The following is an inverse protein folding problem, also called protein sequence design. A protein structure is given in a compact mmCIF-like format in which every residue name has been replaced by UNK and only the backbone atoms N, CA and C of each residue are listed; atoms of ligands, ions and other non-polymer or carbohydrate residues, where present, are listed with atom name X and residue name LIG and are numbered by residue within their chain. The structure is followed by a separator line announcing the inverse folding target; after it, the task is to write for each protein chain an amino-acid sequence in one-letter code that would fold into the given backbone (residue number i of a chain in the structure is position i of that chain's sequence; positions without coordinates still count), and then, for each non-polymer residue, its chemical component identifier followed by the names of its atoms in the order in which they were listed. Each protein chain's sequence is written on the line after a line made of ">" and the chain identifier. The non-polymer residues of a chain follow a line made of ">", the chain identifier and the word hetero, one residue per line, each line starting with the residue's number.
data_IF_105074859314
#
_entry.id   IF_105074859314
#
_cell.length_a   1.000
_cell.length_b   1.000
_cell.length_c   1.000
_cell.angle_alpha   90.00
_cell.angle_beta   90.00
_cell.angle_gamma   90.00
#
_symmetry.space_group_name_H-M   'P 1'
#
loop_
_entity.id
_entity.type
_entity.pdbx_description
1 polymer ?
#
# COMPACT_ATOMS: atom_id res chain seq x y z
N UNK A 1 -6.54 -30.25 -19.25
CA UNK A 1 -6.13 -30.36 -17.60
C UNK A 1 -5.17 -28.80 -18.02
N UNK A 2 -6.16 -28.21 -17.14
CA UNK A 2 -5.70 -26.63 -17.37
C UNK A 2 -4.54 -26.45 -16.76
N UNK A 3 -3.05 -26.16 -17.29
CA UNK A 3 -1.71 -25.70 -16.90
C UNK A 3 -1.81 -25.24 -15.04
N UNK A 4 -1.59 -26.20 -14.43
CA UNK A 4 -1.29 -25.79 -13.13
C UNK A 4 -0.20 -24.54 -12.75
N UNK A 5 -0.74 -23.44 -12.02
CA UNK A 5 0.15 -22.30 -12.29
C UNK A 5 1.90 -22.68 -11.59
N UNK A 6 2.47 -22.32 -12.29
CA UNK A 6 3.96 -22.60 -11.35
C UNK A 6 4.40 -21.97 -10.44
N UNK A 7 5.01 -22.33 -9.71
CA UNK A 7 4.84 -21.93 -8.01
C UNK A 7 6.03 -21.08 -8.35
N UNK A 8 7.22 -21.42 -8.89
CA UNK A 8 8.49 -20.93 -9.17
C UNK A 8 8.01 -19.35 -9.73
N UNK A 9 7.37 -19.51 -10.76
CA UNK A 9 6.72 -18.18 -11.35
C UNK A 9 5.96 -17.28 -11.16
N UNK A 10 5.35 -17.55 -9.95
CA UNK A 10 3.72 -16.63 -9.23
C UNK A 10 5.20 -16.58 -7.80
N UNK A 11 6.10 -16.94 -7.36
CA UNK A 11 6.92 -16.31 -6.52
C UNK A 11 7.95 -15.29 -7.05
N UNK A 12 8.36 -15.44 -8.25
CA UNK A 12 9.18 -14.66 -9.21
C UNK A 12 8.25 -13.15 -9.16
N UNK A 13 7.43 -13.27 -9.72
CA UNK A 13 6.69 -11.89 -9.75
C UNK A 13 6.14 -11.43 -8.63
N UNK A 14 5.96 -11.75 -7.79
CA UNK A 14 5.52 -11.68 -5.90
C UNK A 14 6.24 -11.30 -5.27
N UNK A 15 7.56 -11.15 -5.50
CA UNK A 15 9.10 -10.74 -4.48
C UNK A 15 8.92 -9.43 -5.22
N UNK A 16 9.08 -8.75 -3.86
CA UNK A 16 8.67 -7.39 -3.65
C UNK A 16 10.66 -6.77 -3.95
N UNK A 17 10.59 -5.91 -4.56
CA UNK A 17 11.51 -4.91 -5.21
C UNK A 17 12.36 -4.63 -3.51
N UNK A 18 13.39 -4.47 -3.10
CA UNK A 18 13.88 -4.24 -1.64
C UNK A 18 14.05 -2.25 -1.61
N UNK A 19 13.97 -1.95 -2.50
CA UNK A 19 14.14 -0.34 -2.63
C UNK A 19 12.79 0.07 -3.00
N UNK A 20 11.96 -0.34 -3.67
CA UNK A 20 10.53 0.07 -3.42
C UNK A 20 9.82 -0.63 -2.34
N UNK A 21 10.06 -1.15 -1.42
CA UNK A 21 10.10 -1.67 0.01
C UNK A 21 10.61 -0.42 1.09
N UNK A 22 11.87 -0.34 0.87
CA UNK A 22 12.24 0.85 1.46
C UNK A 22 12.04 2.50 1.16
N UNK A 23 11.26 2.27 0.21
CA UNK A 23 10.86 3.99 -0.07
C UNK A 23 9.48 3.85 0.36
N UNK A 24 8.92 3.24 0.36
CA UNK A 24 7.34 2.87 1.26
C UNK A 24 7.46 2.84 2.37
N UNK A 25 8.63 1.99 3.02
CA UNK A 25 8.68 2.38 4.60
C UNK A 25 9.49 3.69 4.77
N UNK A 26 10.38 4.31 4.36
CA UNK A 26 10.53 5.60 4.48
C UNK A 26 9.64 6.37 4.77
N UNK A 27 8.19 6.58 3.49
CA UNK A 27 7.44 7.65 3.48
C UNK A 27 6.13 7.62 4.67
N UNK A 28 5.51 6.38 5.28
CA UNK A 28 5.13 6.07 5.89
C UNK A 28 5.67 6.17 7.60
N UNK A 29 6.76 5.63 7.53
CA UNK A 29 7.53 6.44 8.72
C UNK A 29 7.53 7.92 8.72
N UNK A 30 7.75 8.74 7.79
CA UNK A 30 7.66 10.27 8.49
C UNK A 30 6.02 10.23 8.61
N UNK A 31 5.11 9.90 7.71
CA UNK A 31 3.55 10.23 7.83
C UNK A 31 3.16 9.75 9.15
N UNK A 32 3.75 8.69 9.58
CA UNK A 32 3.40 8.41 11.70
C UNK A 32 3.65 8.89 12.54
N UNK A 33 5.18 9.47 12.10
CA UNK A 33 6.10 10.36 13.38
C UNK A 33 5.41 11.56 13.23
N UNK A 34 4.72 12.73 12.09
CA UNK A 34 4.65 13.47 12.26
C UNK A 34 3.12 13.59 12.17
N UNK A 35 1.86 12.82 12.82
CA UNK A 35 0.55 12.55 12.64
C UNK A 35 0.36 12.12 14.32
N UNK A 36 2.04 11.72 15.24
CA UNK A 36 1.91 11.52 16.54
C UNK A 36 2.38 12.31 17.28
N UNK A 37 3.86 12.68 16.61
CA UNK A 37 4.72 13.85 17.06
C UNK A 37 4.62 15.57 16.84
N UNK A 38 3.72 15.60 15.18
CA UNK A 38 4.41 16.42 14.95
C UNK A 38 3.15 17.97 15.59
N UNK A 39 3.19 19.03 14.96
CA UNK A 39 2.66 19.82 15.58
C UNK A 39 1.31 20.55 14.18
N UNK A 40 0.28 19.32 14.41
CA UNK A 40 -1.00 19.52 13.33
C UNK A 40 -1.83 19.73 14.17
N UNK A 41 -2.46 21.16 13.78
CA UNK A 41 -3.83 21.66 13.86
C UNK A 41 -4.45 20.91 13.23
N UNK A 42 -5.92 20.34 13.49
CA UNK A 42 -6.61 19.86 13.01
C UNK A 42 -8.20 20.45 13.18
N UNK A 43 -9.16 21.18 12.73
CA UNK A 43 -10.21 22.25 12.87
C UNK A 43 -11.35 21.40 13.96
N UNK A 44 -11.47 19.94 13.54
CA UNK A 44 -12.58 18.76 13.78
C UNK A 44 -12.07 18.47 15.30
N UNK A 45 -12.62 18.28 16.41
CA UNK A 45 -12.52 17.22 17.56
C UNK A 45 -12.80 16.01 17.21
N UNK A 46 -11.57 15.09 18.06
CA UNK A 46 -11.48 13.64 17.70
C UNK A 46 -10.42 13.50 16.09
N UNK A 47 -10.04 14.77 15.09
CA UNK A 47 -9.82 14.28 13.87
C UNK A 47 -8.93 14.21 14.03
N UNK A 48 -7.60 14.43 15.46
CA UNK A 48 -6.19 13.86 15.60
C UNK A 48 -6.13 12.07 15.60
N UNK A 49 -6.89 11.66 16.86
CA UNK A 49 -6.97 9.82 16.78
C UNK A 49 -7.63 9.10 15.75
N UNK A 50 -8.21 10.14 14.69
CA UNK A 50 -8.53 9.57 13.62
C UNK A 50 -7.31 9.35 13.19
N UNK A 51 -6.72 9.90 12.62
CA UNK A 51 -6.09 10.32 11.59
C UNK A 51 -5.08 9.63 12.02
N UNK A 52 -4.21 9.61 13.34
CA UNK A 52 -3.45 8.44 13.86
C UNK A 52 -3.68 6.69 13.41
N UNK A 53 -5.16 6.85 13.81
CA UNK A 53 -5.26 5.50 13.32
C UNK A 53 -5.24 4.68 11.92
N UNK A 54 -5.88 5.98 10.50
CA UNK A 54 -5.86 5.74 9.51
C UNK A 54 -4.46 5.41 8.76
N UNK A 55 -3.56 6.33 9.88
CA UNK A 55 -2.18 6.31 8.98
C UNK A 55 -1.47 4.89 9.33
N UNK A 56 -1.61 4.06 10.95
CA UNK A 56 -1.12 3.14 11.04
C UNK A 56 -1.87 1.78 10.53
N UNK A 57 -3.49 2.08 10.00
CA UNK A 57 -3.92 1.46 9.17
C UNK A 57 -3.33 0.84 7.61
N UNK A 58 -2.79 2.43 6.82
CA UNK A 58 -2.30 2.15 6.23
C UNK A 58 -0.65 1.30 5.95
N UNK A 59 0.17 1.92 7.22
CA UNK A 59 1.26 0.65 7.27
C UNK A 59 1.00 -0.86 7.22
N UNK A 60 -0.09 -0.92 7.79
CA UNK A 60 -0.41 -2.95 8.02
C UNK A 60 -0.90 -3.46 6.75
N UNK A 61 -1.43 -2.32 5.61
CA UNK A 61 -1.76 -2.38 4.31
C UNK A 61 -0.47 -2.81 3.47
N UNK A 62 0.26 -1.83 3.63
CA UNK A 62 1.37 -1.70 3.00
C UNK A 62 2.46 -3.22 3.59
N UNK A 63 2.38 -3.48 4.64
CA UNK A 63 3.07 -4.10 4.69
C UNK A 63 2.39 -5.84 4.34
N UNK A 64 1.17 -6.18 4.19
CA UNK A 64 0.34 -6.82 3.23
C UNK A 64 0.46 -7.03 1.83
N UNK A 65 1.13 -5.72 1.55
CA UNK A 65 1.01 -5.41 0.09
C UNK A 65 2.80 -6.58 -0.37
N UNK A 66 3.45 -5.92 0.47
CA UNK A 66 5.10 -6.36 0.38
C UNK A 66 5.06 -7.61 1.42
N UNK A 67 4.28 -8.28 2.11
CA UNK A 67 5.25 -9.37 2.46
C UNK A 67 4.72 -10.96 1.64
N UNK A 68 5.47 -11.81 1.86
CA UNK A 68 5.69 -12.88 1.44
C UNK A 68 4.68 -13.27 1.50
N UNK A 69 3.98 -14.15 0.45
CA UNK A 69 2.68 -15.06 0.44
C UNK A 69 3.39 -16.66 -0.14
N UNK A 70 4.39 -16.78 0.38
CA UNK A 70 4.92 -18.71 0.00
C UNK A 70 4.06 -19.72 1.12
N UNK A 71 3.92 -19.04 1.78
CA UNK A 71 2.90 -19.30 3.40
C UNK A 71 1.37 -19.80 2.77
N UNK A 72 1.10 -19.54 1.34
CA UNK A 72 -0.35 -20.06 0.51
C UNK A 72 -0.01 -21.23 -0.24
N UNK A 73 -0.59 -22.13 0.06
CA UNK A 73 -0.15 -23.57 -0.99
C UNK A 73 -0.41 -22.90 -2.02
N UNK A 74 -1.90 -22.39 -2.84
CA UNK A 74 -2.21 -22.52 -4.06
C UNK A 74 -1.34 -21.14 -4.77
N UNK A 75 -1.19 -21.04 -5.98
CA UNK A 75 -0.05 -20.04 -6.77
C UNK A 75 -1.15 -19.41 -6.86
N UNK A 76 -2.26 -19.58 -7.55
CA UNK A 76 -3.95 -18.29 -7.65
C UNK A 76 -4.45 -17.63 -6.49
N UNK A 77 -4.37 -18.47 -5.29
CA UNK A 77 -4.58 -18.01 -4.44
C UNK A 77 -3.90 -16.49 -3.99
N UNK A 78 -2.38 -16.79 -3.84
CA UNK A 78 -1.89 -16.35 -3.46
C UNK A 78 -1.68 -14.84 -4.51
N UNK A 79 -1.94 -15.17 -5.64
CA UNK A 79 -1.89 -13.73 -6.74
C UNK A 79 -3.37 -12.76 -6.65
N UNK A 80 -4.16 -13.21 -6.60
CA UNK A 80 -5.62 -13.12 -5.59
C UNK A 80 -5.46 -12.23 -4.75
N UNK A 81 -4.31 -13.04 -3.38
CA UNK A 81 -4.36 -12.12 -2.19
C UNK A 81 -3.07 -10.48 -2.39
N UNK A 82 -1.98 -10.91 -3.30
CA UNK A 82 -1.48 -9.97 -3.81
C UNK A 82 -2.52 -8.58 -4.29
N UNK A 83 -3.04 -8.74 -5.00
CA UNK A 83 -4.27 -7.70 -6.05
C UNK A 83 -5.01 -7.43 -4.83
N UNK A 84 -5.99 -7.95 -3.57
CA UNK A 84 -6.75 -7.68 -2.73
C UNK A 84 -5.66 -6.88 -1.72
N UNK A 85 -4.77 -7.21 -1.81
CA UNK A 85 -3.53 -6.30 -1.05
C UNK A 85 -3.26 -4.76 -2.01
N UNK A 86 -3.29 -4.71 -2.31
CA UNK A 86 -3.08 -3.61 -3.48
C UNK A 86 -4.32 -2.35 -3.68
N UNK A 87 -5.22 -3.08 -4.02
CA UNK A 87 -6.62 -2.41 -3.51
C UNK A 87 -6.80 -1.94 -2.22
N UNK A 88 -6.78 -2.74 -1.09
CA UNK A 88 -6.44 -2.54 0.12
C UNK A 88 -5.39 -0.85 0.47
N UNK A 89 -4.25 -1.07 -0.56
CA UNK A 89 -3.52 0.02 0.25
C UNK A 89 -3.86 1.81 -0.58
N UNK A 90 -4.56 0.94 -2.08
CA UNK A 90 -5.36 2.54 -2.15
C UNK A 90 -6.46 2.97 -1.51
N UNK A 91 -7.47 2.14 -1.21
CA UNK A 91 -8.28 2.55 -0.66
C UNK A 91 -7.70 3.29 0.75
N UNK A 92 -6.71 2.37 1.74
CA UNK A 92 -6.07 3.50 2.69
C UNK A 92 -5.29 4.92 2.20
N UNK A 93 -4.66 5.00 1.01
CA UNK A 93 -4.35 6.21 0.74
C UNK A 93 -5.68 6.84 0.73
N UNK A 94 -6.53 6.60 -0.16
CA UNK A 94 -7.65 8.05 -0.11
C UNK A 94 -8.20 8.10 1.41
N UNK A 95 -8.34 7.00 1.90
CA UNK A 95 -9.05 7.85 3.27
C UNK A 95 -7.63 8.01 4.04
N UNK A 96 -6.81 8.13 4.25
CA UNK A 96 -5.14 9.49 4.73
C UNK A 96 -5.71 10.10 4.16
N UNK A 97 -6.23 10.34 2.67
CA UNK A 97 -5.92 11.52 2.18
C UNK A 97 -7.58 12.32 2.52
N UNK A 98 -8.60 12.42 2.67
CA UNK A 98 -9.55 12.69 2.52
C UNK A 98 -9.54 13.22 4.29
N UNK A 99 -8.90 12.92 4.98
CA UNK A 99 -8.46 13.22 6.79
C UNK A 99 -7.36 14.36 6.16
N UNK A 100 -6.74 14.85 5.58
CA UNK A 100 -5.83 15.60 5.41
C UNK A 100 -5.89 17.36 5.21
N UNK A 101 -7.31 17.11 4.17
CA UNK A 101 -8.21 18.18 3.63
C UNK A 101 -8.64 18.67 4.57
N UNK A 102 -8.45 18.18 6.12
CA UNK A 102 -9.18 19.26 7.29
C UNK A 102 -7.81 19.55 7.81
N UNK A 103 -6.61 19.53 7.61
CA UNK A 103 -5.31 20.12 8.72
C UNK A 103 -5.51 21.30 7.79
N UNK A 104 -5.20 22.26 9.66
CA UNK A 104 -4.70 23.35 9.07
C UNK A 104 -3.09 23.56 8.48
N UNK A 105 -3.46 24.86 8.12
CA UNK A 105 -1.90 25.28 7.61
C UNK A 105 -0.89 25.28 8.85
N UNK A 106 0.37 24.70 8.47
CA UNK A 106 1.43 24.59 9.08
C UNK A 106 2.41 23.75 8.71
N UNK A 107 3.48 23.78 8.83
CA UNK A 107 4.96 23.43 8.47
C UNK A 107 5.13 22.00 8.28
N UNK A 108 4.37 20.76 9.66
CA UNK A 108 4.38 19.79 9.94
C UNK A 108 2.85 18.91 9.18
N UNK A 109 2.39 19.67 9.21
CA UNK A 109 0.59 19.93 8.15
C UNK A 109 1.68 19.63 6.64
N UNK A 110 2.51 20.39 6.01
CA UNK A 110 2.54 20.87 4.76
C UNK A 110 3.90 19.28 4.32
N UNK A 111 4.52 18.75 5.29
CA UNK A 111 5.07 17.46 5.23
C UNK A 111 4.55 16.38 5.46
N UNK A 112 3.44 16.70 6.27
CA UNK A 112 2.60 15.27 6.25
C UNK A 112 1.98 14.46 4.55
N UNK A 113 1.20 16.21 4.43
CA UNK A 113 0.56 16.33 2.91
C UNK A 113 1.99 15.66 1.47
N UNK A 114 3.27 16.41 1.95
CA UNK A 114 4.25 15.63 0.90
C UNK A 114 4.64 14.17 0.99
N UNK A 115 4.49 14.11 2.45
CA UNK A 115 4.76 12.28 2.91
C UNK A 115 3.55 11.72 2.23
N UNK A 116 2.43 11.96 2.42
CA UNK A 116 1.31 11.46 1.90
C UNK A 116 1.66 11.22 -0.01
N UNK A 117 1.50 12.32 -0.43
CA UNK A 117 1.49 12.93 -1.73
C UNK A 117 2.59 11.72 -2.49
N UNK A 118 3.81 11.90 -1.85
CA UNK A 118 5.27 10.94 -2.20
C UNK A 118 4.75 9.73 -2.23
N UNK A 119 4.34 9.03 -1.14
CA UNK A 119 3.78 7.85 -1.07
C UNK A 119 3.02 7.16 -2.45
N UNK A 120 1.49 8.18 -2.34
CA UNK A 120 0.82 8.04 -3.57
C UNK A 120 1.34 7.79 -4.68
N UNK A 121 2.23 9.18 -5.23
CA UNK A 121 3.41 8.64 -6.60
C UNK A 121 3.94 7.12 -6.89
N UNK A 122 4.96 7.24 -5.46
CA UNK A 122 5.34 5.99 -5.44
C UNK A 122 4.74 4.55 -5.77
N UNK A 123 3.57 4.44 -5.27
CA UNK A 123 2.34 3.40 -5.52
C UNK A 123 2.15 3.41 -7.10
N UNK A 124 1.61 4.64 -7.46
CA UNK A 124 0.92 5.22 -8.26
C UNK A 124 2.26 4.56 -9.49
N UNK A 125 3.40 4.81 -9.68
CA UNK A 125 4.21 4.21 -10.27
C UNK A 125 4.74 3.13 -10.67
N UNK A 126 4.84 2.26 -9.72
CA UNK A 126 5.33 0.91 -9.31
C UNK A 126 4.20 -0.12 -9.68
N UNK A 127 2.80 0.25 -8.76
CA UNK A 127 1.71 -0.94 -8.38
C UNK A 127 1.50 -1.29 -9.61
N UNK A 128 0.91 -0.60 -10.89
CA UNK A 128 0.14 -0.72 -11.86
C UNK A 128 0.72 -1.64 -13.09
N UNK A 129 2.05 -1.53 -13.20
CA UNK A 129 2.66 -2.59 -14.27
C UNK A 129 2.88 -4.36 -13.25
N UNK A 130 2.89 -3.94 -12.05
CA UNK A 130 3.19 -5.47 -11.14
C UNK A 130 1.68 -6.43 -11.07
N UNK A 131 0.34 -5.29 -10.70
CA UNK A 131 -1.00 -5.63 -10.66
C UNK A 131 -1.15 -6.53 -12.52
N UNK A 132 -0.21 -5.68 -13.26
CA UNK A 132 -0.70 -6.26 -14.22
C UNK A 132 -0.26 -7.28 -14.67
N UNK A 133 1.21 -7.39 -14.36
CA UNK A 133 1.45 -9.13 -14.57
C UNK A 133 1.00 -9.86 -13.57
N UNK A 134 0.57 -9.88 -12.20
CA UNK A 134 -0.53 -10.32 -11.63
C UNK A 134 -1.52 -11.07 -12.45
N UNK A 135 -2.18 -10.09 -12.79
CA UNK A 135 -3.56 -10.17 -13.52
C UNK A 135 -3.46 -11.11 -14.99
N UNK A 136 -2.37 -11.08 -15.56
CA UNK A 136 -2.14 -11.79 -16.75
C UNK A 136 -1.80 -13.09 -16.30
N UNK A 137 -0.90 -13.59 -15.37
CA UNK A 137 -0.87 -14.86 -14.96
C UNK A 137 -2.08 -15.59 -14.48
N UNK A 138 -3.01 -14.97 -13.66
CA UNK A 138 -4.20 -14.89 -13.73
C UNK A 138 -5.39 -15.60 -15.07
N UNK A 139 -5.25 -14.88 -15.66
CA UNK A 139 -5.63 -14.92 -16.68
C UNK A 139 -5.59 -16.01 -18.18
N UNK A 140 -4.17 -16.56 -18.21
CA UNK A 140 -3.36 -17.37 -18.64
C UNK A 140 -4.02 -18.72 -18.13
N UNK A 141 -4.32 -18.87 -16.89
CA UNK A 141 -4.78 -20.03 -16.29
C UNK A 141 -6.80 -20.19 -16.93
N UNK A 142 -7.05 -19.35 -17.41
CA UNK A 142 -8.66 -19.16 -17.56
C UNK A 142 -8.77 -19.37 -19.02
N UNK A 143 -7.75 -19.21 -20.05
CA UNK A 143 -7.37 -19.47 -21.50
C UNK A 143 -7.02 -20.47 -21.82
N UNK A 144 -6.99 -22.12 -20.64
CA UNK A 144 -6.33 -23.25 -21.38
C UNK A 144 -7.92 -24.01 -21.05
#
# INVERSE_FOLDING_TARGET
>A
MGSDLDAAQVDAVLAPDPAWVAAIHAQWREMIDLAVWGDIALAQLGAAPRLRKRVLELGERLRSLTASRTWIPHPRERLKSALAAALGVREALDAVGGLLDGLSAGEDAARLRAAHEALRALIARELPARENAWAHLLDAQIGD
#
